data_IF_490844333857
#
_entry.id   IF_490844333857
#
_cell.length_a   1.000
_cell.length_b   1.000
_cell.length_c   1.000
_cell.angle_alpha   90.00
_cell.angle_beta   90.00
_cell.angle_gamma   90.00
#
_symmetry.space_group_name_H-M   'P 1'
#
loop_
_entity.id
_entity.type
_entity.pdbx_description
1 polymer ?
#
# COMPACT_ATOMS: atom_id res chain seq x y z
N UNK A 1 11.80 -25.72 7.34
CA UNK A 1 12.22 -24.32 6.22
C UNK A 1 11.12 -23.48 6.38
N UNK A 2 9.71 -23.87 5.76
CA UNK A 2 8.93 -22.74 5.91
C UNK A 2 8.55 -21.75 6.92
N UNK A 3 8.68 -22.37 7.79
CA UNK A 3 8.18 -21.62 9.26
C UNK A 3 9.16 -20.21 9.17
N UNK A 4 10.13 -20.61 8.64
CA UNK A 4 11.27 -19.51 8.64
C UNK A 4 11.43 -18.47 7.99
N UNK A 5 10.96 -19.24 6.50
CA UNK A 5 10.23 -18.59 5.13
C UNK A 5 8.90 -17.51 5.13
N UNK A 6 8.43 -17.84 6.16
CA UNK A 6 6.82 -17.46 6.63
C UNK A 6 7.32 -16.46 7.42
N UNK A 7 8.08 -16.59 8.82
CA UNK A 7 8.10 -15.16 10.09
C UNK A 7 8.96 -14.17 9.47
N UNK A 8 10.51 -14.14 8.55
CA UNK A 8 11.01 -13.86 8.12
C UNK A 8 10.88 -12.34 7.36
N UNK A 9 9.93 -12.60 6.55
CA UNK A 9 9.57 -11.41 6.11
C UNK A 9 8.63 -10.40 7.03
N UNK A 10 7.89 -10.78 7.84
CA UNK A 10 7.22 -9.99 8.58
C UNK A 10 8.39 -9.68 9.73
N UNK A 11 8.99 -9.75 10.45
CA UNK A 11 10.07 -9.24 10.98
C UNK A 11 11.01 -8.20 10.28
N UNK A 12 11.24 -8.15 9.18
CA UNK A 12 11.49 -7.48 8.13
C UNK A 12 10.50 -6.29 8.07
N UNK A 13 9.46 -6.19 7.89
CA UNK A 13 8.27 -5.22 7.55
C UNK A 13 8.19 -4.69 8.97
N UNK A 14 8.11 -5.06 9.98
CA UNK A 14 8.11 -4.76 11.23
C UNK A 14 9.30 -3.75 11.76
N UNK A 15 10.63 -4.42 11.50
CA UNK A 15 12.02 -3.50 11.17
C UNK A 15 11.60 -2.13 10.74
N UNK A 16 11.45 -2.54 9.19
CA UNK A 16 11.14 -1.34 8.09
C UNK A 16 10.11 -0.41 9.22
N UNK A 17 9.33 -0.60 9.10
CA UNK A 17 8.01 -0.04 10.13
C UNK A 17 8.73 1.06 11.01
N UNK A 18 9.24 0.38 12.14
CA UNK A 18 9.77 0.84 13.57
C UNK A 18 10.84 1.79 13.13
N UNK A 19 11.69 1.71 12.23
CA UNK A 19 12.88 2.25 11.48
C UNK A 19 11.97 3.75 10.81
N UNK A 20 11.34 3.37 9.67
CA UNK A 20 10.76 4.66 9.38
C UNK A 20 9.51 5.40 10.13
N UNK A 21 9.14 4.67 11.53
CA UNK A 21 8.19 5.80 12.55
C UNK A 21 9.30 6.80 13.10
N UNK A 22 10.75 5.88 13.38
CA UNK A 22 11.16 7.17 14.08
C UNK A 22 12.10 8.15 13.36
N UNK A 23 12.13 7.93 11.91
CA UNK A 23 12.49 9.12 11.47
C UNK A 23 11.31 11.08 11.41
N UNK A 24 12.47 11.69 11.79
CA UNK A 24 12.00 12.85 12.48
C UNK A 24 10.84 13.45 11.43
N UNK A 25 9.57 13.51 11.40
CA UNK A 25 8.40 14.53 10.49
C UNK A 25 7.75 13.31 9.38
N UNK A 26 7.65 11.80 10.00
CA UNK A 26 6.29 10.55 10.25
C UNK A 26 5.17 11.23 10.49
N UNK A 27 4.96 11.81 11.62
CA UNK A 27 3.31 12.49 11.36
C UNK A 27 2.80 12.90 10.63
N UNK A 28 3.89 13.67 9.76
CA UNK A 28 3.18 14.67 9.15
C UNK A 28 2.74 13.74 7.31
N UNK A 29 3.70 12.65 6.94
CA UNK A 29 3.32 11.46 6.13
C UNK A 29 2.34 10.90 6.78
N UNK A 30 2.15 10.64 7.63
CA UNK A 30 0.96 10.00 8.13
C UNK A 30 -0.61 10.40 8.27
N UNK A 31 -0.35 11.98 8.55
CA UNK A 31 -1.30 12.95 8.47
C UNK A 31 -1.35 12.99 6.62
N UNK A 32 -0.57 12.91 6.00
CA UNK A 32 -0.98 13.46 4.78
C UNK A 32 -1.62 11.85 3.75
N UNK A 33 -1.22 10.64 4.44
CA UNK A 33 -1.37 9.71 3.60
C UNK A 33 -3.34 9.78 4.20
N UNK A 34 -3.65 9.70 5.32
CA UNK A 34 -5.18 10.03 5.65
C UNK A 34 -5.88 11.13 5.27
N UNK A 35 -5.16 12.16 4.64
CA UNK A 35 -6.05 13.42 3.93
C UNK A 35 -5.97 12.74 2.92
N UNK A 36 -5.16 12.03 2.09
CA UNK A 36 -5.00 11.74 0.23
C UNK A 36 -6.11 10.51 0.18
N UNK A 37 -6.79 10.48 1.21
CA UNK A 37 -8.27 9.11 1.11
C UNK A 37 -9.11 10.44 0.89
N UNK A 38 -9.13 11.41 1.18
CA UNK A 38 -10.55 12.34 0.71
C UNK A 38 -10.32 12.90 -0.79
N UNK A 39 -8.99 12.69 -1.62
CA UNK A 39 -8.58 13.19 -3.23
C UNK A 39 -8.31 11.65 -2.94
N UNK A 40 -9.02 10.63 -4.87
CA UNK A 40 -8.53 10.07 -5.72
C UNK A 40 -8.47 10.81 -6.40
N UNK A 41 -6.84 9.88 -6.75
CA UNK A 41 -6.21 10.17 -8.13
C UNK A 41 -5.38 11.15 -8.91
N UNK A 42 -4.18 10.22 -8.92
CA UNK A 42 -2.66 10.44 -9.91
C UNK A 42 -3.80 11.06 -11.48
N UNK A 43 -3.54 11.65 -12.23
CA UNK A 43 -3.63 11.34 -13.49
C UNK A 43 -2.74 11.73 -13.95
N UNK A 44 -2.24 11.09 -15.19
CA UNK A 44 -1.04 10.81 -16.03
C UNK A 44 -1.63 11.91 -17.04
N UNK A 45 -0.58 12.81 -17.36
CA UNK A 45 -0.42 13.94 -17.69
C UNK A 45 1.24 13.83 -18.91
N UNK A 46 1.43 13.90 -20.08
CA UNK A 46 2.63 13.46 -20.31
C UNK A 46 3.34 15.15 -20.80
N UNK A 47 4.53 15.20 -20.29
CA UNK A 47 5.75 15.91 -20.83
C UNK A 47 5.33 16.97 -20.16
N UNK A 48 6.46 17.36 -18.79
CA UNK A 48 6.80 18.81 -19.33
C UNK A 48 8.15 18.57 -18.71
N UNK A 49 8.95 19.40 -18.60
CA UNK A 49 10.72 19.70 -18.01
C UNK A 49 11.09 19.64 -16.88
N UNK A 50 11.71 18.85 -16.43
CA UNK A 50 12.28 18.70 -15.32
C UNK A 50 12.79 19.80 -13.99
N UNK A 51 12.46 21.23 -14.94
CA UNK A 51 12.96 22.39 -13.99
C UNK A 51 11.45 23.29 -13.44
N UNK A 52 10.25 22.34 -13.45
CA UNK A 52 9.62 23.44 -13.23
C UNK A 52 9.37 22.61 -11.28
N UNK A 53 9.52 21.23 -10.89
CA UNK A 53 9.42 20.75 -10.14
C UNK A 53 9.72 21.42 -8.94
N UNK A 54 10.39 22.51 -8.61
CA UNK A 54 11.04 23.29 -7.85
C UNK A 54 10.64 24.30 -7.39
N UNK A 55 9.15 25.00 -7.73
CA UNK A 55 8.70 26.29 -7.42
C UNK A 55 7.62 26.11 -5.93
N UNK A 56 8.11 27.15 -5.30
CA UNK A 56 7.71 26.87 -3.82
C UNK A 56 5.76 27.33 -4.01
N UNK A 57 5.43 27.10 -4.89
CA UNK A 57 4.28 28.32 -4.79
C UNK A 57 3.50 27.73 -6.10
N UNK A 58 2.90 26.16 -6.20
CA UNK A 58 1.66 25.32 -6.43
C UNK A 58 1.42 25.07 -5.09
N UNK A 59 0.52 25.96 -4.89
CA UNK A 59 -0.44 25.69 -4.11
C UNK A 59 -1.30 24.48 -4.59
N UNK A 60 -1.18 23.57 -3.92
CA UNK A 60 -2.19 21.96 -4.07
C UNK A 60 -3.14 22.52 -4.06
N UNK A 61 -3.96 23.09 -5.38
CA UNK A 61 -5.81 22.91 -4.44
C UNK A 61 -5.73 21.71 -4.61
N UNK A 62 -6.45 21.18 -3.23
CA UNK A 62 -7.32 19.74 -3.75
C UNK A 62 -8.05 19.50 -4.67
N UNK A 63 -8.17 18.85 -5.58
CA UNK A 63 -8.99 18.74 -6.62
C UNK A 63 -9.95 17.62 -5.54
N UNK A 64 -11.58 18.28 -5.74
CA UNK A 64 -12.28 17.77 -4.94
C UNK A 64 -12.86 15.92 -5.34
N UNK A 65 -12.75 14.97 -4.62
CA UNK A 65 -12.69 13.43 -4.78
C UNK A 65 -14.29 13.22 -6.14
N UNK A 66 -13.32 12.93 -6.85
CA UNK A 66 -13.91 12.41 -8.26
C UNK A 66 -14.63 10.95 -7.49
N UNK A 67 -15.98 11.00 -7.46
CA UNK A 67 -16.59 9.87 -6.88
C UNK A 67 -17.07 9.43 -8.52
N UNK A 68 -17.16 9.62 -9.55
CA UNK A 68 -17.19 8.97 -10.89
C UNK A 68 -16.44 8.03 -11.36
N UNK A 69 -15.49 7.49 -10.21
CA UNK A 69 -14.32 6.74 -10.72
C UNK A 69 -14.74 5.24 -10.02
N UNK A 70 -15.39 5.42 -8.65
CA UNK A 70 -15.62 4.14 -7.65
C UNK A 70 -17.07 3.70 -8.88
N UNK A 71 -18.08 4.33 -9.80
CA UNK A 71 -18.85 4.00 -10.56
C UNK A 71 -18.23 3.06 -11.80
N UNK A 72 -17.38 3.52 -11.95
CA UNK A 72 -16.87 2.49 -13.41
C UNK A 72 -16.47 1.28 -13.08
N UNK A 73 -16.80 0.36 -13.45
CA UNK A 73 -16.74 -1.25 -13.59
C UNK A 73 -14.96 -1.95 -13.92
N UNK A 74 -14.29 -0.91 -14.64
CA UNK A 74 -13.01 -1.49 -14.38
C UNK A 74 -12.55 -1.18 -13.53
N UNK A 75 -12.55 -0.14 -12.65
CA UNK A 75 -12.20 0.19 -11.07
C UNK A 75 -12.46 -1.68 -10.37
N UNK A 76 -13.61 -1.39 -10.33
CA UNK A 76 -13.93 -2.83 -9.30
C UNK A 76 -13.23 -3.51 -10.15
N UNK A 77 -13.07 -4.28 -11.20
CA UNK A 77 -13.03 -5.40 -12.04
C UNK A 77 -11.14 -5.43 -11.74
N UNK A 78 -10.68 -4.35 -11.73
CA UNK A 78 -8.73 -4.40 -11.21
C UNK A 78 -8.98 -4.50 -9.73
N UNK A 79 -9.68 -3.68 -8.79
CA UNK A 79 -9.61 -3.73 -7.53
C UNK A 79 -9.85 -5.57 -7.17
N UNK A 80 -10.69 -6.28 -7.86
CA UNK A 80 -11.34 -7.23 -7.57
C UNK A 80 -10.04 -8.39 -7.92
N UNK A 81 -9.55 -8.45 -8.71
CA UNK A 81 -8.28 -8.93 -9.42
C UNK A 81 -6.83 -8.78 -8.52
N UNK A 82 -6.95 -7.23 -8.33
CA UNK A 82 -6.02 -7.25 -7.09
C UNK A 82 -6.49 -8.30 -5.67
N UNK A 83 -7.25 -8.26 -5.13
CA UNK A 83 -7.46 -8.74 -4.32
C UNK A 83 -7.43 -10.34 -4.10
N UNK A 84 -7.83 -11.18 -5.64
CA UNK A 84 -7.57 -12.32 -5.40
C UNK A 84 -5.96 -12.77 -5.72
N UNK A 85 -5.28 -12.06 -6.65
CA UNK A 85 -4.00 -12.23 -6.81
C UNK A 85 -3.32 -12.16 -5.05
N UNK A 86 -3.33 -11.33 -4.38
CA UNK A 86 -3.02 -11.01 -2.95
C UNK A 86 -4.03 -12.41 -2.31
N UNK A 87 -4.64 -12.76 -2.53
CA UNK A 87 -4.99 -13.94 -1.58
C UNK A 87 -4.37 -15.38 -2.30
N UNK A 88 -4.16 -14.98 -3.68
CA UNK A 88 -3.95 -16.31 -4.34
C UNK A 88 -5.30 -17.21 -4.85
N UNK A 89 -6.23 -16.48 -4.62
CA UNK A 89 -7.23 -17.37 -4.89
C UNK A 89 -7.45 -17.85 -6.14
N UNK A 90 -8.13 -19.31 -6.76
CA UNK A 90 -7.85 -19.61 -8.33
C UNK A 90 -6.83 -20.00 -8.71
N UNK A 91 -5.91 -20.25 -8.13
CA UNK A 91 -4.90 -20.92 -8.69
C UNK A 91 -4.28 -22.15 -8.10
N UNK A 92 -5.25 -22.73 -7.49
CA UNK A 92 -5.45 -24.57 -7.08
C UNK A 92 -4.52 -24.82 -5.67
N UNK A 93 -3.67 -23.62 -5.34
CA UNK A 93 -2.68 -23.97 -4.13
C UNK A 93 -3.53 -24.57 -3.00
N UNK A 94 -4.61 -23.05 -2.68
CA UNK A 94 -5.55 -23.28 -1.77
C UNK A 94 -6.42 -25.06 -1.14
N UNK A 95 -6.64 -25.51 -2.94
CA UNK A 95 -7.46 -26.73 -2.59
C UNK A 95 -6.52 -27.73 -2.79
N UNK A 96 -4.98 -27.60 -2.88
CA UNK A 96 -4.32 -28.67 -2.68
C UNK A 96 -4.29 -28.75 -1.42
N UNK A 97 -3.49 -28.02 -1.19
CA UNK A 97 -3.41 -27.68 0.73
C UNK A 97 -4.65 -27.96 1.84
N UNK A 98 -5.94 -27.50 1.21
CA UNK A 98 -7.30 -28.39 2.23
C UNK A 98 -7.25 -29.53 1.53
N UNK A 99 -6.91 -29.95 0.66
CA UNK A 99 -7.05 -31.80 0.71
C UNK A 99 -6.05 -32.52 1.46
N UNK A 100 -5.39 -31.94 2.26
CA UNK A 100 -4.31 -32.50 3.01
C UNK A 100 -5.13 -32.48 4.45
N UNK A 101 -5.59 -31.44 4.77
CA UNK A 101 -6.30 -30.93 5.72
C UNK A 101 -7.68 -32.28 6.51
N UNK A 102 -7.50 -33.18 7.63
CA UNK A 102 -8.80 -33.67 7.35
C UNK A 102 -9.80 -32.92 8.45
N UNK A 103 -10.88 -33.57 7.84
CA UNK A 103 -12.26 -32.72 7.75
C UNK A 103 -12.37 -32.05 9.54
N UNK A 104 -11.88 -31.46 10.46
CA UNK A 104 -12.00 -30.87 10.97
C UNK A 104 -13.11 -29.61 11.00
N UNK A 105 -13.25 -29.22 12.02
CA UNK A 105 -14.26 -28.16 12.95
C UNK A 105 -13.61 -26.49 12.53
N UNK A 106 -13.32 -26.23 12.48
CA UNK A 106 -12.26 -25.03 12.22
C UNK A 106 -11.97 -24.09 11.20
N UNK A 107 -11.93 -25.08 9.73
CA UNK A 107 -11.69 -24.10 8.68
C UNK A 107 -12.05 -22.71 8.14
N UNK A 108 -12.69 -22.56 8.57
CA UNK A 108 -13.79 -20.68 8.63
C UNK A 108 -12.92 -19.69 9.69
N UNK A 109 -12.33 -20.16 10.60
CA UNK A 109 -11.40 -19.46 11.94
C UNK A 109 -9.66 -19.59 10.83
N UNK A 110 -9.43 -20.58 10.29
CA UNK A 110 -8.20 -20.65 9.32
C UNK A 110 -8.07 -19.75 7.87
N UNK A 111 -9.58 -20.10 7.48
CA UNK A 111 -9.95 -19.20 6.99
C UNK A 111 -9.98 -17.65 6.44
N UNK A 112 -10.18 -17.13 7.74
CA UNK A 112 -10.78 -15.88 8.38
C UNK A 112 -9.47 -15.52 8.97
N UNK A 113 -8.45 -16.04 9.53
CA UNK A 113 -7.32 -15.94 9.73
C UNK A 113 -6.42 -14.99 8.99
N UNK A 114 -6.38 -16.38 8.04
CA UNK A 114 -5.14 -15.84 6.51
C UNK A 114 -6.05 -14.62 6.09
N UNK A 115 -6.94 -14.51 6.11
CA UNK A 115 -7.70 -13.18 5.37
C UNK A 115 -7.17 -11.78 6.04
N UNK A 116 -7.31 -12.03 7.62
CA UNK A 116 -7.58 -10.96 7.94
C UNK A 116 -5.28 -10.20 8.34
N UNK A 117 -4.81 -11.55 8.08
CA UNK A 117 -2.96 -11.54 8.35
C UNK A 117 -2.80 -10.79 6.74
N UNK A 118 -3.21 -11.41 6.00
CA UNK A 118 -2.81 -10.82 4.48
C UNK A 118 -3.74 -9.29 4.40
N UNK A 119 -4.50 -8.79 5.18
CA UNK A 119 -5.01 -7.37 5.29
C UNK A 119 -4.28 -6.62 6.21
N UNK A 120 -3.81 -6.97 6.80
CA UNK A 120 -2.59 -6.29 7.88
C UNK A 120 -1.59 -6.26 7.50
N UNK A 121 -0.84 -7.32 6.54
CA UNK A 121 0.32 -7.11 5.58
C UNK A 121 0.32 -5.96 4.76
N UNK A 122 -0.89 -6.17 4.06
CA UNK A 122 -1.21 -5.18 2.83
C UNK A 122 -0.99 -3.83 3.26
N UNK A 123 -2.23 -3.24 4.96
CA UNK A 123 -1.85 -2.29 5.27
C UNK A 123 -0.05 -1.94 5.65
N UNK A 124 -0.04 -2.62 6.52
CA UNK A 124 1.49 -2.03 7.10
C UNK A 124 2.51 -1.93 6.14
N UNK A 125 2.49 -2.90 4.79
CA UNK A 125 3.11 -2.43 3.18
C UNK A 125 3.01 -1.13 2.70
N UNK A 126 1.54 -0.75 2.47
CA UNK A 126 1.21 -0.13 1.79
C UNK A 126 2.11 1.82 3.22
N UNK A 127 1.92 1.62 3.71
CA UNK A 127 2.26 2.45 5.14
C UNK A 127 3.71 3.13 4.83
N UNK A 128 4.28 1.55 4.56
CA UNK A 128 5.86 1.42 4.92
C UNK A 128 5.85 2.18 3.61
N UNK A 129 5.47 1.72 2.41
CA UNK A 129 5.91 2.49 0.90
C UNK A 129 5.87 3.74 0.73
N UNK A 130 4.49 4.45 1.47
CA UNK A 130 4.30 5.62 1.35
C UNK A 130 5.42 6.60 2.16
N UNK A 131 5.89 6.21 3.63
CA UNK A 131 6.94 6.34 4.28
C UNK A 131 8.39 6.92 3.39
N UNK A 132 8.37 5.74 2.51
CA UNK A 132 9.52 5.95 1.77
C UNK A 132 9.88 6.92 0.60
N UNK A 133 8.54 6.57 -0.25
CA UNK A 133 8.11 7.69 -1.05
C UNK A 133 8.24 9.21 -0.79
N UNK A 134 7.35 9.29 0.61
CA UNK A 134 7.63 10.67 1.20
C UNK A 134 8.77 11.35 1.62
N UNK A 135 9.55 10.46 2.24
CA UNK A 135 10.98 10.65 2.31
C UNK A 135 12.00 10.98 1.16
N UNK A 136 11.76 10.23 0.17
CA UNK A 136 12.64 10.63 -0.88
C UNK A 136 11.88 11.42 -1.88
N UNK A 137 10.43 12.23 -1.66
CA UNK A 137 10.07 13.47 -1.98
C UNK A 137 10.72 14.65 -1.16
N UNK A 138 10.52 14.56 -0.31
CA UNK A 138 11.20 15.75 0.69
C UNK A 138 12.77 15.60 0.24
N UNK A 139 13.55 14.76 0.45
CA UNK A 139 14.54 14.53 0.61
C UNK A 139 14.91 15.54 -1.25
N UNK A 140 14.58 15.44 -2.39
CA UNK A 140 14.68 15.52 -3.36
C UNK A 140 14.49 16.80 -3.70
N UNK A 141 13.47 18.07 -2.73
CA UNK A 141 12.97 18.75 -2.99
C UNK A 141 13.89 19.76 -2.13
N UNK A 142 14.54 19.54 -0.88
CA UNK A 142 15.37 20.10 -0.43
C UNK A 142 16.80 20.56 -1.40
N UNK A 143 17.37 19.20 -1.92
CA UNK A 143 18.35 19.22 -2.61
C UNK A 143 18.02 20.03 -3.86
N UNK A 144 16.90 20.65 -4.38
CA UNK A 144 16.67 21.39 -5.55
C UNK A 144 16.66 22.97 -4.88
N UNK A 145 15.89 23.04 -3.77
CA UNK A 145 16.17 24.66 -3.16
C UNK A 145 17.41 25.36 -2.81
N UNK A 146 18.85 24.25 -2.66
CA UNK A 146 19.74 24.53 -2.19
C UNK A 146 20.78 25.10 -3.37
N UNK A 147 20.12 25.20 -4.34
CA UNK A 147 21.43 25.56 -5.79
C UNK A 147 20.95 26.50 -6.16
#
# INVERSE_FOLDING_TARGET
MLIFSIFFPYVLLCCFLIRSLFLPGVMASLRRLVTIEASPSLSHSPGLPGSLLCRPHLTWEPSPPQLSILSSLHTWHQAGGHVLYSLGLGMGTIITFSSYQTRGDNHIKLASFMAMANLVTLLLSTVIIFLVLDFWTITSRLSCVEK
#
